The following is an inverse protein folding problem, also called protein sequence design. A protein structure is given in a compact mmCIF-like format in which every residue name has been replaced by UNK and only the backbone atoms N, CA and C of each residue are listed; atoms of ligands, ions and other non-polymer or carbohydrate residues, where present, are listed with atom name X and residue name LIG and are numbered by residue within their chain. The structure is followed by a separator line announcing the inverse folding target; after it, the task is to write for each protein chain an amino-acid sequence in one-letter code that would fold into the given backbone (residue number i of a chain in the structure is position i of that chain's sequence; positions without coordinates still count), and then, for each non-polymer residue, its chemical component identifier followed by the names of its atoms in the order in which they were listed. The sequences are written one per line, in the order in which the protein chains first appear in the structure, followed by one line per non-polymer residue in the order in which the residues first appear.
data_IF_007866293609
#
_entry.id   IF_007866293609
#
_cell.length_a   1.000
_cell.length_b   1.000
_cell.length_c   1.000
_cell.angle_alpha   90.00
_cell.angle_beta   90.00
_cell.angle_gamma   90.00
#
_symmetry.space_group_name_H-M   'P 1'
#
loop_
_entity.id
_entity.type
_entity.pdbx_description
1 polymer ?
#
# COMPACT_ATOMS: atom_id res chain seq x y z
N UNK A 1 -18.28 -30.37 1.74
CA UNK A 1 -19.01 -29.35 1.08
C UNK A 1 -18.59 -27.64 2.34
N UNK A 2 -17.70 -26.92 1.63
CA UNK A 2 -17.43 -25.88 2.64
C UNK A 2 -18.72 -25.18 3.15
N UNK A 3 -18.90 -25.16 4.61
CA UNK A 3 -19.51 -24.40 5.04
C UNK A 3 -19.07 -23.19 5.21
N UNK A 4 -19.43 -22.18 4.35
CA UNK A 4 -20.22 -20.48 3.94
C UNK A 4 -21.04 -20.60 5.25
N UNK A 5 -20.24 -19.74 6.27
CA UNK A 5 -20.55 -18.51 7.43
C UNK A 5 -21.75 -17.75 6.76
N UNK A 6 -22.91 -17.74 6.47
CA UNK A 6 -23.69 -16.35 5.57
C UNK A 6 -23.78 -15.51 6.67
N UNK A 7 -22.59 -14.45 6.00
CA UNK A 7 -22.51 -12.95 6.63
C UNK A 7 -24.01 -12.20 6.65
N UNK A 8 -24.62 -12.16 7.11
CA UNK A 8 -25.81 -11.29 7.86
C UNK A 8 -25.88 -9.78 7.35
N UNK A 9 -26.45 -9.29 6.75
CA UNK A 9 -26.73 -7.37 6.61
C UNK A 9 -27.92 -6.82 6.52
N UNK A 10 -28.13 -6.02 6.18
CA UNK A 10 -29.43 -5.51 5.27
C UNK A 10 -28.84 -4.22 4.65
N UNK A 11 -29.75 -3.59 3.60
CA UNK A 11 -30.30 -2.87 2.58
C UNK A 11 -30.83 -1.72 2.98
N UNK A 12 -30.77 -0.43 3.12
CA UNK A 12 -31.12 0.60 3.76
C UNK A 12 -31.16 1.81 2.68
N UNK A 13 -31.76 2.70 3.18
CA UNK A 13 -32.37 4.17 2.08
C UNK A 13 -32.50 4.98 3.28
N UNK A 14 -31.71 6.35 2.60
CA UNK A 14 -31.59 7.15 3.39
C UNK A 14 -32.51 8.18 2.54
N UNK A 15 -33.37 8.80 2.54
CA UNK A 15 -34.22 10.13 2.44
C UNK A 15 -34.03 11.10 2.72
N UNK A 16 -33.33 12.67 2.11
CA UNK A 16 -33.17 14.01 2.80
C UNK A 16 -34.30 14.58 1.98
N UNK A 17 -35.39 15.59 3.60
CA UNK A 17 -36.49 16.00 3.02
C UNK A 17 -36.07 17.40 2.70
N UNK A 18 -34.69 17.70 2.94
CA UNK A 18 -34.36 19.47 2.55
C UNK A 18 -33.91 19.30 1.24
N UNK A 19 -33.24 18.28 0.62
CA UNK A 19 -32.31 18.75 -1.04
C UNK A 19 -33.31 17.50 -1.71
N UNK A 20 -34.25 16.69 -1.33
CA UNK A 20 -34.72 16.03 -1.86
C UNK A 20 -33.89 14.51 -2.88
N UNK A 21 -32.50 14.39 -2.10
CA UNK A 21 -32.00 13.45 -2.43
C UNK A 21 -32.09 12.05 -1.74
N UNK A 22 -31.43 11.30 -1.74
CA UNK A 22 -31.64 9.81 -1.56
C UNK A 22 -30.28 9.11 -1.26
N UNK A 23 -30.21 8.52 -0.65
CA UNK A 23 -28.87 7.28 -0.53
C UNK A 23 -29.05 6.17 -0.10
N UNK A 24 -28.66 4.80 -1.20
CA UNK A 24 -28.83 3.41 -1.13
C UNK A 24 -27.94 2.75 -0.51
N UNK A 25 -27.78 2.37 0.44
CA UNK A 25 -26.62 0.75 0.59
C UNK A 25 -26.89 0.06 1.68
N UNK A 26 -25.96 -0.70 1.62
CA UNK A 26 -25.96 -2.27 2.47
C UNK A 26 -25.01 -2.02 3.82
N UNK A 27 -24.77 -2.78 4.87
CA UNK A 27 -24.43 -2.75 5.46
C UNK A 27 -24.62 -4.35 6.47
N UNK A 28 -23.11 -4.92 6.72
CA UNK A 28 -22.97 -5.73 7.28
C UNK A 28 -23.05 -6.00 8.86
N UNK A 29 -24.09 -6.29 9.61
CA UNK A 29 -24.60 -6.20 10.80
C UNK A 29 -25.48 -6.07 11.26
N UNK A 30 -26.59 -6.05 12.34
CA UNK A 30 -27.69 -5.26 12.86
C UNK A 30 -28.15 -3.95 12.14
N UNK A 31 -29.43 -3.89 11.77
CA UNK A 31 -29.84 -2.72 12.15
C UNK A 31 -29.37 -1.74 13.03
N UNK A 32 -29.72 -1.77 14.11
CA UNK A 32 -29.98 -1.22 15.32
C UNK A 32 -28.22 -0.92 15.94
N UNK A 33 -27.18 -1.27 15.13
CA UNK A 33 -25.66 -0.92 15.48
C UNK A 33 -25.21 0.28 15.65
N UNK A 34 -26.08 1.49 14.78
CA UNK A 34 -25.74 2.59 15.02
C UNK A 34 -25.00 2.90 13.71
N UNK A 35 -24.62 1.86 12.73
CA UNK A 35 -24.31 2.31 11.41
C UNK A 35 -25.84 3.74 10.67
N UNK A 36 -24.53 4.39 10.34
CA UNK A 36 -25.30 5.62 9.17
C UNK A 36 -25.10 5.78 8.10
N UNK A 37 -24.19 5.65 7.26
CA UNK A 37 -24.15 5.22 5.95
C UNK A 37 -22.46 4.56 5.62
N UNK A 38 -22.08 4.69 4.23
CA UNK A 38 -20.57 5.60 3.65
C UNK A 38 -20.06 6.07 3.36
N UNK A 39 -20.91 6.75 2.42
CA UNK A 39 -20.78 7.89 1.67
C UNK A 39 -20.37 9.26 2.77
N UNK A 40 -19.26 10.19 2.47
CA UNK A 40 -18.44 11.13 3.34
C UNK A 40 -19.42 12.34 3.25
N UNK A 41 -20.34 12.36 2.47
CA UNK A 41 -20.68 13.51 1.87
C UNK A 41 -22.03 13.82 2.61
N UNK A 42 -22.81 13.05 2.49
CA UNK A 42 -24.08 12.20 3.39
C UNK A 42 -23.79 12.46 4.33
N UNK A 43 -22.79 11.81 5.15
CA UNK A 43 -22.59 11.91 6.37
C UNK A 43 -22.62 13.23 7.41
N UNK A 44 -21.73 14.39 6.02
CA UNK A 44 -21.32 15.42 6.48
C UNK A 44 -22.44 16.13 7.38
N UNK A 45 -23.79 16.51 5.46
CA UNK A 45 -24.99 16.60 5.61
C UNK A 45 -25.89 16.41 6.88
N UNK A 46 -25.99 15.17 7.59
CA UNK A 46 -26.42 14.63 8.14
C UNK A 46 -26.26 15.05 9.47
N UNK A 47 -24.87 15.60 10.07
CA UNK A 47 -24.15 16.02 10.95
C UNK A 47 -24.53 17.69 11.28
N UNK A 48 -25.17 17.85 10.14
CA UNK A 48 -25.32 19.41 10.44
C UNK A 48 -26.74 19.87 10.58
N UNK A 49 -27.73 18.76 9.41
CA UNK A 49 -29.24 19.01 9.89
C UNK A 49 -29.58 17.13 9.86
N UNK A 50 -29.43 16.48 10.95
CA UNK A 50 -29.90 15.16 11.43
C UNK A 50 -31.61 15.06 11.47
N UNK A 51 -32.45 16.08 12.09
CA UNK A 51 -33.65 16.05 11.72
C UNK A 51 -34.65 16.28 10.34
N UNK A 52 -33.60 16.30 9.46
CA UNK A 52 -33.83 16.36 7.57
C UNK A 52 -33.93 15.13 7.12
N UNK A 53 -33.14 13.89 7.82
CA UNK A 53 -32.78 12.64 7.48
C UNK A 53 -33.88 11.74 7.75
N UNK A 54 -34.08 10.92 6.82
CA UNK A 54 -35.41 9.35 7.50
C UNK A 54 -34.78 8.11 7.03
N UNK A 55 -34.15 7.17 7.51
CA UNK A 55 -33.44 6.04 7.39
C UNK A 55 -34.96 4.80 7.59
N UNK A 56 -34.84 4.08 6.50
CA UNK A 56 -35.32 3.20 6.51
C UNK A 56 -34.39 1.73 5.78
N UNK A 57 -35.41 0.79 6.61
CA UNK A 57 -34.25 -0.78 6.04
C UNK A 57 -35.33 -1.41 5.31
N UNK A 58 -35.09 -1.46 3.82
CA UNK A 58 -35.43 -2.01 2.98
C UNK A 58 -35.61 -3.78 3.39
N UNK A 59 -34.60 -4.40 3.53
CA UNK A 59 -34.23 -5.83 3.47
C UNK A 59 -32.97 -6.20 4.57
N UNK A 60 -33.20 -7.30 5.34
CA UNK A 60 -32.57 -7.92 6.27
C UNK A 60 -32.48 -9.43 6.19
N UNK A 61 -31.32 -10.14 6.04
CA UNK A 61 -31.34 -11.23 5.75
C UNK A 61 -29.50 -11.64 4.77
N UNK A 62 -29.09 -12.54 4.87
CA UNK A 62 -27.99 -12.53 3.56
C UNK A 62 -27.52 -11.55 3.23
N UNK A 63 -25.80 -11.23 3.58
CA UNK A 63 -25.52 -10.33 2.57
C UNK A 63 -25.77 -10.41 0.97
N UNK A 64 -25.19 -11.55 0.44
CA UNK A 64 -24.91 -11.72 -0.78
C UNK A 64 -26.68 -11.32 -1.37
N UNK A 65 -27.60 -11.35 -0.83
CA UNK A 65 -28.89 -11.17 -1.08
C UNK A 65 -28.77 -9.31 -1.05
N UNK A 66 -28.08 -8.76 -0.12
CA UNK A 66 -28.44 -7.46 0.26
C UNK A 66 -27.74 -6.66 -0.94
N UNK A 67 -26.59 -7.32 -1.17
CA UNK A 67 -25.57 -6.78 -2.74
C UNK A 67 -26.52 -6.84 -4.12
N UNK A 68 -26.93 -7.54 -3.82
CA UNK A 68 -27.52 -7.82 -5.36
C UNK A 68 -28.67 -6.91 -5.21
N UNK A 69 -29.61 -6.85 -4.21
CA UNK A 69 -30.84 -5.38 -3.66
C UNK A 69 -30.60 -4.68 -4.31
N UNK A 70 -29.19 -3.98 -3.54
CA UNK A 70 -28.64 -2.67 -3.47
C UNK A 70 -28.32 -2.36 -4.70
N UNK A 71 -28.14 -3.41 -6.12
CA UNK A 71 -27.56 -2.98 -7.28
C UNK A 71 -29.06 -2.47 -8.44
N UNK A 72 -29.98 -3.50 -7.60
CA UNK A 72 -31.39 -4.01 -8.69
C UNK A 72 -32.16 -2.24 -8.34
N UNK A 73 -32.29 -2.08 -6.82
CA UNK A 73 -32.48 -0.51 -6.79
C UNK A 73 -32.12 0.48 -7.06
N UNK A 74 -30.26 0.67 -7.06
CA UNK A 74 -29.57 1.93 -7.16
C UNK A 74 -30.10 1.87 -8.93
N UNK A 75 -29.75 0.54 -9.72
CA UNK A 75 -29.91 0.66 -11.38
C UNK A 75 -31.62 1.08 -11.86
N UNK A 76 -32.66 0.56 -10.90
CA UNK A 76 -33.90 0.69 -11.24
C UNK A 76 -33.90 2.44 -10.93
N UNK A 77 -33.54 3.58 -10.23
CA UNK A 77 -33.87 4.59 -10.00
C UNK A 77 -32.63 5.42 -10.36
N UNK A 78 -31.55 4.78 -10.90
CA UNK A 78 -30.67 5.93 -11.96
C UNK A 78 -31.17 5.66 -13.22
N UNK A 79 -32.17 6.29 -13.47
CA UNK A 79 -32.90 6.15 -14.95
C UNK A 79 -32.40 8.01 -15.95
N UNK A 80 -32.63 8.80 -14.99
CA UNK A 80 -31.62 9.81 -15.54
C UNK A 80 -31.34 11.06 -14.69
N UNK A 81 -31.37 11.37 -13.58
CA UNK A 81 -30.78 12.44 -12.59
C UNK A 81 -29.86 12.11 -11.82
N UNK A 82 -28.65 12.26 -12.33
CA UNK A 82 -27.64 12.30 -11.49
C UNK A 82 -27.67 13.27 -9.59
N UNK A 83 -28.46 14.03 -10.21
CA UNK A 83 -28.58 15.69 -8.90
C UNK A 83 -29.17 14.89 -8.05
N UNK A 84 -30.36 14.12 -7.80
CA UNK A 84 -31.03 13.58 -6.63
C UNK A 84 -30.60 12.24 -6.36
N UNK A 85 -29.34 11.78 -6.05
CA UNK A 85 -28.50 10.73 -5.28
C UNK A 85 -27.68 10.47 -4.78
N UNK A 86 -26.77 10.20 -3.53
CA UNK A 86 -25.56 10.85 -2.93
C UNK A 86 -24.56 9.72 -3.39
N UNK A 87 -25.44 8.67 -4.10
CA UNK A 87 -24.77 7.15 -4.47
C UNK A 87 -23.82 8.04 -5.68
N UNK A 88 -22.26 7.66 -5.54
CA UNK A 88 -21.22 7.84 -6.58
C UNK A 88 -21.53 7.30 -7.98
N UNK A 89 -21.48 6.31 -7.79
CA UNK A 89 -22.06 5.17 -9.32
C UNK A 89 -23.43 4.31 -8.98
N UNK A 90 -23.59 3.68 -10.15
CA UNK A 90 -24.83 3.04 -10.08
C UNK A 90 -24.60 1.60 -9.88
N UNK A 91 -23.77 1.52 -8.78
CA UNK A 91 -23.52 0.14 -8.07
C UNK A 91 -22.68 -0.80 -9.24
N UNK A 92 -22.21 -0.34 -10.33
CA UNK A 92 -20.97 -0.56 -11.40
C UNK A 92 -19.23 -0.50 -10.37
N UNK A 93 -19.51 -1.63 -10.05
CA UNK A 93 -17.61 -1.73 -9.41
C UNK A 93 -17.22 -2.21 -10.62
N UNK A 94 -15.93 -1.13 -10.63
CA UNK A 94 -15.20 -1.24 -12.21
C UNK A 94 -14.24 -2.93 -11.57
N UNK A 95 -14.49 -3.67 -12.62
CA UNK A 95 -13.87 -5.04 -12.21
C UNK A 95 -12.62 -4.64 -13.06
N UNK A 96 -11.56 -4.46 -12.48
CA UNK A 96 -9.88 -4.79 -13.05
C UNK A 96 -9.90 -6.06 -13.75
N UNK A 97 -10.24 -6.11 -14.99
CA UNK A 97 -10.36 -7.43 -15.86
C UNK A 97 -8.78 -7.14 -16.41
N UNK A 98 -8.27 -7.83 -16.95
CA UNK A 98 -7.41 -7.93 -17.79
C UNK A 98 -7.40 -6.79 -18.79
N UNK A 99 -8.85 -6.97 -19.57
CA UNK A 99 -8.97 -5.75 -20.90
C UNK A 99 -8.57 -4.32 -20.21
N UNK A 100 -9.44 -4.05 -19.01
CA UNK A 100 -9.53 -2.79 -18.36
C UNK A 100 -7.85 -2.47 -18.01
N UNK A 101 -7.03 -3.26 -17.01
CA UNK A 101 -5.56 -3.24 -17.14
C UNK A 101 -4.78 -2.79 -18.04
N UNK A 102 -5.15 -3.27 -19.44
CA UNK A 102 -4.28 -3.43 -20.73
C UNK A 102 -4.65 -2.03 -21.31
N UNK A 103 -5.99 -1.60 -21.15
CA UNK A 103 -6.50 -0.29 -21.93
C UNK A 103 -5.66 0.86 -20.20
N UNK A 104 -5.78 0.81 -19.50
CA UNK A 104 -5.17 1.75 -18.00
C UNK A 104 -3.27 1.62 -18.56
N UNK A 105 -2.81 0.44 -18.78
CA UNK A 105 -1.56 0.19 -19.19
C UNK A 105 -1.07 0.92 -20.55
N UNK A 106 -1.99 0.54 -21.75
CA UNK A 106 -1.62 1.14 -22.69
C UNK A 106 -1.22 2.85 -22.54
N UNK A 107 -2.15 3.54 -22.06
CA UNK A 107 -2.63 4.93 -21.73
C UNK A 107 -1.65 5.51 -21.05
N UNK A 108 -0.75 4.68 -19.94
CA UNK A 108 0.15 4.87 -19.03
C UNK A 108 1.50 5.07 -20.14
N UNK A 109 1.79 3.79 -21.04
CA UNK A 109 2.73 3.76 -21.58
C UNK A 109 3.49 4.93 -22.54
N UNK A 110 4.29 5.86 -22.22
CA UNK A 110 4.67 6.86 -23.26
C UNK A 110 4.26 7.81 -21.94
N UNK A 111 3.89 8.20 -21.15
CA UNK A 111 3.76 9.27 -20.69
C UNK A 111 4.87 10.05 -19.87
N UNK A 112 5.10 10.87 -20.58
CA UNK A 112 6.89 11.97 -20.11
C UNK A 112 6.03 12.77 -19.09
N UNK A 113 7.01 12.53 -17.96
CA UNK A 113 6.41 13.10 -16.55
C UNK A 113 6.93 14.84 -17.14
N UNK A 114 6.37 15.45 -16.76
CA UNK A 114 5.99 17.09 -17.09
C UNK A 114 7.84 17.56 -16.67
N UNK A 115 8.14 18.61 -17.21
CA UNK A 115 9.67 19.33 -17.48
C UNK A 115 9.55 19.85 -16.04
N UNK A 116 11.00 19.54 -15.28
CA UNK A 116 10.90 19.42 -13.55
C UNK A 116 10.34 19.18 -12.54
N UNK A 117 9.62 17.86 -12.86
CA UNK A 117 8.80 17.11 -12.28
C UNK A 117 9.98 16.03 -11.25
N UNK A 118 10.92 15.90 -11.51
CA UNK A 118 11.67 15.31 -11.48
C UNK A 118 12.99 16.24 -10.42
N UNK A 119 13.19 17.66 -10.67
CA UNK A 119 13.93 18.14 -9.69
C UNK A 119 13.35 18.97 -8.37
N UNK A 120 12.26 18.76 -8.91
CA UNK A 120 10.95 18.99 -7.72
C UNK A 120 10.89 18.02 -6.65
N UNK A 121 11.02 16.91 -6.90
CA UNK A 121 10.86 15.70 -6.50
C UNK A 121 12.65 15.12 -5.55
N UNK A 122 13.05 15.48 -6.71
CA UNK A 122 14.83 15.54 -5.94
C UNK A 122 15.33 16.36 -4.85
N UNK A 123 14.52 17.75 -4.99
CA UNK A 123 15.15 18.98 -3.90
C UNK A 123 14.05 18.54 -2.96
N UNK A 124 12.91 18.03 -2.81
CA UNK A 124 11.86 17.58 -2.18
C UNK A 124 12.75 16.75 -1.03
N UNK A 125 13.20 15.92 -1.77
CA UNK A 125 14.28 15.03 -0.65
C UNK A 125 15.40 14.70 -0.25
N UNK A 126 16.33 15.84 -0.29
CA UNK A 126 17.49 16.41 -0.56
C UNK A 126 17.35 16.61 0.92
N UNK A 127 18.10 16.34 1.73
CA UNK A 127 18.14 16.74 3.57
C UNK A 127 17.36 16.01 4.68
N UNK A 128 16.14 15.73 3.51
CA UNK A 128 15.27 14.58 4.31
C UNK A 128 15.58 13.25 4.68
N UNK A 129 15.43 13.36 6.60
CA UNK A 129 15.60 11.89 7.24
C UNK A 129 14.49 10.79 6.27
N UNK A 130 15.25 9.62 5.99
CA UNK A 130 14.06 8.56 5.35
C UNK A 130 13.47 8.22 7.03
N UNK A 131 11.92 7.71 6.80
CA UNK A 131 11.38 7.53 7.97
C UNK A 131 11.81 6.18 8.94
N UNK A 132 12.94 5.57 8.60
CA UNK A 132 13.38 4.33 9.35
C UNK A 132 14.80 5.38 9.65
N UNK A 133 15.33 6.37 9.68
CA UNK A 133 16.92 6.39 9.69
C UNK A 133 16.63 6.40 11.68
N UNK A 134 18.13 6.10 11.93
CA UNK A 134 18.55 5.41 12.92
C UNK A 134 17.77 4.02 14.23
N UNK A 135 16.43 3.74 12.97
CA UNK A 135 16.06 2.50 13.69
C UNK A 135 17.40 1.29 13.15
N UNK A 136 17.80 0.35 14.44
CA UNK A 136 18.58 -0.76 14.72
C UNK A 136 17.17 -1.91 14.41
N UNK A 137 17.78 -2.54 13.44
CA UNK A 137 17.13 -4.07 13.16
C UNK A 137 17.60 -4.93 14.90
N UNK A 138 16.49 -5.62 15.04
CA UNK A 138 17.35 -7.05 15.84
C UNK A 138 18.09 -8.25 15.22
N UNK A 139 18.68 -8.56 16.04
CA UNK A 139 19.82 -9.32 15.42
C UNK A 139 19.13 -10.59 14.69
N UNK A 140 17.85 -11.45 15.10
CA UNK A 140 16.72 -12.19 14.07
C UNK A 140 16.42 -11.84 12.97
N UNK A 141 16.18 -10.49 13.34
CA UNK A 141 16.13 -9.74 11.65
C UNK A 141 17.15 -9.62 10.79
N UNK A 142 17.95 -9.14 11.24
CA UNK A 142 19.65 -9.51 10.82
C UNK A 142 19.82 -10.33 9.95
N UNK A 143 19.85 -11.63 11.09
CA UNK A 143 20.43 -12.75 10.33
C UNK A 143 19.21 -13.14 9.69
N UNK A 144 17.99 -12.88 9.29
CA UNK A 144 17.51 -13.52 8.59
C UNK A 144 17.64 -12.47 6.87
N UNK A 145 17.39 -11.71 7.03
CA UNK A 145 18.05 -10.21 6.15
C UNK A 145 19.58 -10.83 5.38
N UNK A 146 20.57 -11.46 6.38
CA UNK A 146 21.57 -12.23 5.64
C UNK A 146 21.95 -13.29 5.25
N UNK A 147 20.85 -14.50 5.56
CA UNK A 147 21.06 -15.51 5.24
C UNK A 147 19.74 -15.71 3.37
N UNK A 148 18.73 -14.67 3.63
CA UNK A 148 18.46 -14.60 2.53
C UNK A 148 19.02 -13.75 1.19
N UNK A 149 19.97 -13.11 1.38
CA UNK A 149 21.38 -12.43 0.36
C UNK A 149 22.39 -12.99 0.20
N UNK A 150 22.56 -14.15 1.41
CA UNK A 150 23.73 -14.99 0.63
C UNK A 150 23.55 -15.66 -0.54
N UNK A 151 24.71 -15.84 -1.16
CA UNK A 151 24.77 -16.20 -2.66
C UNK A 151 23.49 -16.01 -3.90
N UNK A 152 22.91 -15.14 -3.70
CA UNK A 152 22.06 -14.46 -4.34
C UNK A 152 22.70 -13.44 -5.83
N UNK A 153 23.14 -14.15 -6.53
CA UNK A 153 23.59 -13.38 -7.89
C UNK A 153 22.67 -11.70 -8.30
N UNK A 154 23.17 -11.01 -7.22
CA UNK A 154 22.51 -9.25 -8.44
C UNK A 154 22.96 -9.47 -9.56
N UNK A 155 21.71 -8.63 -10.01
CA UNK A 155 21.61 -7.87 -11.68
C UNK A 155 22.92 -7.61 -12.51
N UNK A 156 24.00 -6.65 -11.32
CA UNK A 156 24.88 -6.07 -11.92
C UNK A 156 26.61 -7.02 -11.55
N UNK A 157 26.03 -8.54 -11.30
CA UNK A 157 27.31 -8.90 -11.18
C UNK A 157 27.94 -8.89 -12.33
N UNK A 158 29.31 -8.43 -12.40
CA UNK A 158 30.10 -8.59 -13.98
C UNK A 158 30.38 -7.27 -14.07
N UNK A 159 29.14 -6.10 -13.75
CA UNK A 159 29.35 -4.96 -14.27
C UNK A 159 30.52 -4.20 -14.05
N UNK A 160 31.74 -3.66 -14.89
CA UNK A 160 32.28 -2.89 -14.24
C UNK A 160 32.31 -1.26 -14.23
N UNK A 161 33.16 -0.67 -13.39
CA UNK A 161 32.73 0.98 -12.94
C UNK A 161 33.33 1.51 -14.14
N UNK A 162 32.78 2.88 -14.52
CA UNK A 162 33.37 3.37 -15.53
C UNK A 162 34.50 4.37 -14.78
N UNK A 163 35.58 4.96 -15.67
CA UNK A 163 37.04 5.40 -15.06
C UNK A 163 36.07 6.59 -14.46
N UNK A 164 35.21 7.60 -14.50
CA UNK A 164 35.14 8.65 -14.21
C UNK A 164 34.29 8.06 -12.37
N UNK A 165 33.48 6.78 -12.34
CA UNK A 165 33.19 6.18 -11.16
C UNK A 165 34.38 6.17 -10.36
N UNK A 166 35.35 5.42 -10.94
CA UNK A 166 36.56 5.34 -10.06
C UNK A 166 37.34 6.07 -9.95
N UNK A 167 37.18 7.25 -10.00
CA UNK A 167 38.29 8.39 -10.04
C UNK A 167 37.55 9.02 -8.52
N UNK A 168 36.07 9.02 -8.46
CA UNK A 168 35.40 9.59 -7.73
C UNK A 168 35.40 9.04 -6.06
N UNK A 169 35.39 7.77 -6.40
CA UNK A 169 35.45 6.72 -5.31
C UNK A 169 36.69 6.43 -4.75
N UNK A 170 37.93 6.60 -5.34
CA UNK A 170 39.59 6.78 -5.37
C UNK A 170 39.60 8.24 -4.73
N UNK A 171 39.30 9.17 -4.65
CA UNK A 171 39.06 10.90 -3.93
C UNK A 171 38.14 10.65 -2.90
N UNK A 172 37.52 10.05 -2.68
CA UNK A 172 36.39 10.00 -1.51
C UNK A 172 37.28 8.28 -0.51
N UNK A 173 38.07 7.64 -1.15
CA UNK A 173 38.85 6.62 -0.14
C UNK A 173 39.99 7.67 0.59
N UNK A 174 40.31 8.89 -0.28
CA UNK A 174 41.73 9.53 0.36
C UNK A 174 41.13 10.05 1.72
N UNK A 175 40.00 10.55 1.81
CA UNK A 175 39.29 11.10 2.45
C UNK A 175 39.07 10.98 4.40
N UNK A 176 39.64 9.43 3.90
CA UNK A 176 39.63 8.54 5.13
C UNK A 176 40.27 8.91 6.14
N UNK A 177 40.06 8.42 7.77
CA UNK A 177 41.28 8.44 8.36
C UNK A 177 42.00 7.63 8.66
N UNK A 178 43.04 7.62 9.21
CA UNK A 178 44.51 6.78 8.93
C UNK A 178 44.23 6.29 9.77
N UNK A 179 44.32 4.42 9.83
CA UNK A 179 43.72 3.28 11.06
C UNK A 179 44.79 3.21 12.21
N UNK A 180 44.37 3.45 13.22
CA UNK A 180 45.09 3.32 14.65
C UNK A 180 45.99 2.21 14.76
N UNK A 181 46.97 2.34 15.86
CA UNK A 181 47.83 0.91 16.12
C UNK A 181 46.62 0.32 16.74
N UNK A 182 46.28 0.60 17.67
CA UNK A 182 45.29 -0.81 18.35
C UNK A 182 43.71 -1.26 17.46
N UNK A 183 43.33 -0.04 16.32
CA UNK A 183 42.73 -0.64 15.04
C UNK A 183 43.23 -1.87 14.41
N UNK A 184 44.57 -1.55 14.07
CA UNK A 184 45.33 -2.57 13.46
C UNK A 184 45.58 -3.91 13.85
N UNK A 185 45.25 -3.78 15.48
CA UNK A 185 46.34 -5.10 15.68
C UNK A 185 44.63 -5.86 16.03
N UNK A 186 43.56 -4.77 16.62
CA UNK A 186 42.37 -5.82 16.71
C UNK A 186 41.62 -6.37 14.89
N UNK A 187 41.78 -6.06 13.79
CA UNK A 187 41.72 -6.21 13.06
C UNK A 187 42.49 -7.22 12.32
N UNK A 188 43.86 -7.52 13.05
CA UNK A 188 44.88 -8.74 12.48
C UNK A 188 44.31 -9.52 13.29
N UNK A 189 43.84 -9.60 14.54
CA UNK A 189 43.21 -10.67 15.60
C UNK A 189 41.97 -10.94 14.72
N UNK A 190 41.14 -10.37 14.76
CA UNK A 190 39.80 -10.76 14.45
C UNK A 190 40.33 -11.84 12.59
N UNK A 191 41.05 -11.22 11.98
CA UNK A 191 41.48 -11.92 10.32
C UNK A 191 41.99 -13.39 11.19
N UNK A 192 43.59 -13.33 12.03
CA UNK A 192 43.72 -15.02 12.38
C UNK A 192 42.54 -15.72 13.04
N UNK A 193 41.59 -15.30 13.78
CA UNK A 193 40.33 -16.05 14.34
C UNK A 193 39.38 -16.45 12.84
N UNK A 194 39.22 -15.70 11.93
CA UNK A 194 38.40 -15.83 11.02
C UNK A 194 38.99 -17.36 10.42
N UNK A 195 40.43 -16.94 10.19
CA UNK A 195 41.02 -18.12 9.15
C UNK A 195 41.55 -19.54 10.20
N UNK A 196 41.46 -19.29 11.20
CA UNK A 196 41.93 -20.57 12.22
C UNK A 196 40.38 -20.95 12.14
N UNK A 197 39.21 -20.55 12.01
CA UNK A 197 37.44 -21.03 11.48
C UNK A 197 37.48 -21.65 11.00
N UNK A 198 37.62 -20.86 9.60
CA UNK A 198 37.48 -21.78 7.94
C UNK A 198 38.61 -22.97 8.02
N UNK A 199 39.88 -23.17 8.64
CA UNK A 199 40.62 -23.88 8.29
C UNK A 199 39.82 -25.10 9.02
N UNK A 200 39.62 -25.03 10.79
CA UNK A 200 38.78 -25.85 11.15
C UNK A 200 37.26 -26.90 10.49
N UNK A 201 36.11 -25.59 10.04
CA UNK A 201 35.39 -25.94 9.34
C UNK A 201 35.77 -26.61 8.03
N UNK A 202 36.72 -26.27 7.31
CA UNK A 202 37.34 -27.29 6.20
C UNK A 202 38.29 -28.60 6.95
N UNK A 203 38.83 -28.87 7.79
CA UNK A 203 38.74 -29.80 8.14
C UNK A 203 38.12 -31.39 8.59
N UNK A 204 36.79 -30.06 9.07
CA UNK A 204 35.46 -31.29 9.76
C UNK A 204 34.21 -31.80 8.58
N UNK A 205 34.90 -31.23 7.17
CA UNK A 205 34.27 -31.55 5.89
C UNK A 205 35.04 -32.67 5.08
N UNK A 206 35.98 -33.19 5.82
CA UNK A 206 36.96 -34.34 5.18
C UNK A 206 36.45 -35.74 6.45
#
# INVERSE_FOLDING_TARGET
MANQAECYGFTYCWSDHATGKVYIGIHMGDPSDGYICSSKVMKQEYKERPQDFTRQVLFNGPYSICARFEKELIAALFKSDKSTFYNRSNGRKILFDDVIKNKIREKAQGRKMPDGHLEKMLAARIGKPGPRKGVTLSEETRKKISDSKRGVVTSKMGHKHTLECRKRMSESAKKRPVITAETRLKLSELAKADWAKRKLERSLVY
#
